data_IF_117303392452
#
_entry.id   IF_117303392452
#
_cell.length_a   1.000
_cell.length_b   1.000
_cell.length_c   1.000
_cell.angle_alpha   90.00
_cell.angle_beta   90.00
_cell.angle_gamma   90.00
#
_symmetry.space_group_name_H-M   'P 1'
#
loop_
_entity.id
_entity.type
_entity.pdbx_description
1 polymer ?
#
# COMPACT_ATOMS: atom_id res chain seq x y z
N UNK A 1 18.34 5.91 11.93
CA UNK A 1 18.30 5.22 10.98
C UNK A 1 18.78 5.64 10.07
N UNK A 2 19.26 5.40 9.35
CA UNK A 2 19.89 5.94 8.03
C UNK A 2 19.24 5.26 6.99
N UNK A 3 19.02 5.28 5.14
CA UNK A 3 18.34 4.38 4.59
C UNK A 3 18.94 3.57 3.61
N UNK A 4 20.48 3.51 4.10
CA UNK A 4 20.88 2.44 4.00
C UNK A 4 20.72 0.95 4.62
N UNK A 5 20.68 1.11 6.52
CA UNK A 5 20.11 0.80 7.68
C UNK A 5 18.84 0.22 7.48
N UNK A 6 17.94 1.02 6.87
CA UNK A 6 16.48 0.75 7.02
C UNK A 6 16.13 -0.59 5.77
N UNK A 7 17.10 -0.75 4.80
CA UNK A 7 16.98 -1.32 3.85
C UNK A 7 17.67 -3.02 3.84
N UNK A 8 18.59 -2.90 4.88
CA UNK A 8 19.13 -4.07 5.44
C UNK A 8 18.23 -4.51 6.26
N UNK A 9 17.71 -3.68 7.36
CA UNK A 9 16.72 -4.42 8.30
C UNK A 9 15.51 -4.83 7.55
N UNK A 10 14.84 -4.39 6.63
CA UNK A 10 13.96 -4.70 5.67
C UNK A 10 14.06 -5.88 4.78
N UNK A 11 15.08 -6.28 4.34
CA UNK A 11 16.25 -7.78 4.17
C UNK A 11 15.86 -8.52 5.17
N UNK A 12 16.51 -8.35 6.23
CA UNK A 12 16.77 -9.47 7.20
C UNK A 12 14.87 -9.86 7.56
N UNK A 13 14.47 -9.23 8.16
CA UNK A 13 12.78 -9.16 7.68
C UNK A 13 12.28 -10.35 7.08
N UNK A 14 12.55 -9.61 5.45
CA UNK A 14 12.04 -10.32 4.08
C UNK A 14 12.22 -12.30 4.53
N UNK A 15 13.75 -12.09 4.63
CA UNK A 15 14.54 -13.28 4.92
C UNK A 15 13.90 -14.10 5.75
N UNK A 16 13.98 -14.03 7.06
CA UNK A 16 13.61 -14.30 8.39
C UNK A 16 12.22 -14.81 9.17
N UNK A 17 11.89 -13.73 8.07
CA UNK A 17 10.30 -13.76 9.21
C UNK A 17 9.27 -13.44 8.05
N UNK A 18 9.16 -13.00 6.86
CA UNK A 18 8.34 -12.91 6.12
C UNK A 18 8.18 -14.26 4.94
N UNK A 19 9.52 -14.31 4.08
CA UNK A 19 9.52 -15.81 3.22
C UNK A 19 9.23 -16.95 4.13
N UNK A 20 9.65 -17.35 4.76
CA UNK A 20 9.32 -18.97 5.34
C UNK A 20 7.76 -19.03 5.64
N UNK A 21 6.86 -18.23 5.81
CA UNK A 21 5.54 -18.00 5.90
C UNK A 21 4.34 -17.52 5.08
N UNK A 22 4.80 -16.34 3.74
CA UNK A 22 4.40 -16.04 3.06
C UNK A 22 3.18 -17.32 2.69
N UNK A 23 3.79 -18.45 1.82
CA UNK A 23 2.84 -19.31 1.54
C UNK A 23 2.31 -19.87 2.26
N UNK A 24 2.39 -19.99 3.07
CA UNK A 24 0.81 -20.59 4.72
C UNK A 24 -0.08 -19.64 4.88
N UNK A 25 0.64 -18.13 5.22
CA UNK A 25 -0.15 -16.72 5.68
C UNK A 25 -1.18 -16.66 4.06
N UNK A 26 -0.46 -16.93 3.14
CA UNK A 26 -1.72 -16.45 2.43
C UNK A 26 -2.47 -17.64 1.71
N UNK A 27 -2.23 -18.77 2.53
CA UNK A 27 -3.43 -20.14 2.22
C UNK A 27 -4.52 -19.66 3.02
N UNK A 28 -3.75 -19.56 4.05
CA UNK A 28 -4.49 -19.33 5.26
C UNK A 28 -5.17 -17.97 5.86
N UNK A 29 -5.08 -16.89 4.77
CA UNK A 29 -5.45 -15.80 4.73
C UNK A 29 -5.29 -15.06 6.22
N UNK A 30 -3.80 -15.86 7.13
CA UNK A 30 -3.62 -15.00 8.40
C UNK A 30 -2.88 -13.95 8.42
N UNK A 31 -3.26 -12.96 9.54
CA UNK A 31 -2.66 -11.72 9.51
C UNK A 31 -1.28 -11.90 10.12
N UNK A 32 0.13 -11.56 10.00
CA UNK A 32 1.08 -12.10 10.47
C UNK A 32 0.92 -10.49 11.54
N UNK A 33 0.90 -11.27 13.00
CA UNK A 33 1.02 -9.87 13.77
C UNK A 33 2.77 -10.09 13.87
N UNK A 34 3.50 -11.46 14.08
CA UNK A 34 5.20 -11.23 13.79
C UNK A 34 5.99 -10.73 13.14
N UNK A 35 5.56 -10.41 11.93
CA UNK A 35 5.88 -9.21 10.73
C UNK A 35 5.78 -8.11 11.64
N UNK A 36 4.45 -7.82 11.61
CA UNK A 36 4.61 -6.02 12.06
C UNK A 36 5.11 -5.82 13.48
N UNK A 37 5.24 -7.06 14.65
CA UNK A 37 5.93 -6.88 15.21
C UNK A 37 7.43 -6.70 14.81
N UNK A 38 7.99 -6.93 13.83
CA UNK A 38 9.50 -7.06 13.47
C UNK A 38 9.81 -5.55 12.92
N UNK A 39 8.88 -5.20 12.44
CA UNK A 39 8.40 -3.85 11.42
C UNK A 39 8.90 -3.04 12.58
N UNK A 40 8.19 -2.65 13.55
CA UNK A 40 8.20 -1.74 15.04
C UNK A 40 9.43 -2.22 15.70
N UNK A 41 9.91 -3.75 16.06
CA UNK A 41 11.28 -3.39 16.97
C UNK A 41 12.36 -3.10 15.83
N UNK A 42 12.42 -3.43 14.69
CA UNK A 42 13.57 -2.41 13.92
C UNK A 42 13.26 -0.77 13.65
N UNK A 43 12.22 -0.14 14.08
CA UNK A 43 11.71 1.06 14.00
C UNK A 43 11.12 1.35 12.71
N UNK A 44 11.08 0.40 11.39
CA UNK A 44 10.58 0.52 10.28
C UNK A 44 9.56 1.18 10.30
N UNK A 45 8.62 0.75 11.51
CA UNK A 45 7.00 1.65 11.36
C UNK A 45 7.07 3.14 11.86
N UNK A 46 8.28 3.63 12.18
CA UNK A 46 8.13 5.69 12.43
C UNK A 46 9.75 5.95 11.56
N UNK A 47 9.10 4.91 10.13
CA UNK A 47 10.14 5.30 9.03
C UNK A 47 10.65 6.99 8.74
N UNK A 48 9.24 7.67 8.29
CA UNK A 48 8.89 8.54 7.72
C UNK A 48 8.57 9.86 9.12
N UNK A 49 8.53 9.53 10.03
CA UNK A 49 7.82 10.21 11.44
C UNK A 49 8.98 11.00 11.56
N UNK A 50 8.74 12.17 11.85
CA UNK A 50 9.65 13.06 12.53
C UNK A 50 10.40 12.71 13.65
N UNK A 51 11.53 12.66 13.81
CA UNK A 51 12.29 12.58 15.21
C UNK A 51 11.85 12.71 16.55
N UNK A 52 11.30 14.38 16.49
CA UNK A 52 11.15 14.16 17.80
C UNK A 52 9.83 13.66 18.59
N UNK A 53 9.54 13.04 17.54
CA UNK A 53 8.48 11.75 17.98
C UNK A 53 8.76 10.52 17.82
N UNK A 54 10.34 10.25 17.91
CA UNK A 54 11.22 8.94 17.79
C UNK A 54 11.05 8.53 16.08
N UNK A 55 10.04 9.10 15.28
CA UNK A 55 10.27 8.50 14.09
C UNK A 55 11.80 8.86 14.07
N UNK A 56 12.48 8.18 12.46
CA UNK A 56 13.49 7.90 11.68
C UNK A 56 13.92 9.24 10.44
N UNK A 57 12.91 10.13 9.89
CA UNK A 57 12.75 11.17 9.48
C UNK A 57 13.05 11.31 8.07
N UNK A 58 13.17 9.53 7.28
CA UNK A 58 13.76 9.41 6.15
C UNK A 58 12.35 9.53 5.10
N UNK A 59 12.86 9.61 4.21
CA UNK A 59 11.94 10.39 3.04
C UNK A 59 11.28 9.08 2.04
N UNK A 60 10.78 9.82 1.16
CA UNK A 60 9.91 8.50 0.13
C UNK A 60 11.06 7.75 -0.56
N UNK A 61 12.02 7.86 -1.02
CA UNK A 61 12.89 7.20 -1.73
C UNK A 61 13.11 5.70 -0.98
N UNK A 62 13.50 6.07 0.49
CA UNK A 62 13.82 4.56 1.56
C UNK A 62 12.44 4.32 1.81
N UNK A 63 11.45 4.87 1.54
CA UNK A 63 10.06 4.03 2.11
C UNK A 63 9.71 2.97 0.94
N UNK A 64 9.83 3.94 -0.10
CA UNK A 64 9.88 2.87 -1.36
C UNK A 64 10.80 1.83 -1.52
N UNK A 65 11.79 1.53 -1.16
CA UNK A 65 13.17 0.38 -1.50
C UNK A 65 12.32 -0.47 -0.71
N UNK A 66 12.15 0.09 0.95
CA UNK A 66 11.67 -0.97 2.58
C UNK A 66 10.77 -1.55 1.58
N UNK A 67 9.82 -1.24 1.24
CA UNK A 67 8.25 -1.51 0.87
C UNK A 67 8.74 -2.49 -0.68
N UNK A 68 9.38 -2.01 -1.47
CA UNK A 68 9.58 -3.27 -2.46
C UNK A 68 10.40 -4.72 -1.52
N UNK A 69 11.34 -4.50 -1.01
CA UNK A 69 12.44 -5.29 -0.27
C UNK A 69 10.97 -6.41 0.16
N UNK A 70 10.49 -6.03 1.23
CA UNK A 70 9.50 -6.44 1.80
C UNK A 70 8.04 -7.08 0.50
N UNK A 71 8.18 -6.59 -0.30
CA UNK A 71 7.03 -6.89 -1.36
C UNK A 71 7.87 -8.42 -2.01
N UNK A 72 8.97 -7.99 -2.34
CA UNK A 72 9.97 -9.20 -2.86
C UNK A 72 9.43 -11.03 -2.07
N UNK A 73 9.21 -10.74 -0.67
CA UNK A 73 9.02 -11.92 0.29
C UNK A 73 7.46 -11.78 0.31
N UNK A 74 6.55 -11.22 1.00
CA UNK A 74 5.15 -10.97 1.02
C UNK A 74 4.62 -9.73 0.90
N UNK A 75 4.19 -9.46 -0.62
CA UNK A 75 3.15 -8.59 -0.73
C UNK A 75 2.03 -8.42 0.17
N UNK A 76 1.59 -9.47 1.23
CA UNK A 76 0.26 -8.69 1.87
C UNK A 76 0.66 -8.10 2.63
N UNK A 77 2.23 -8.35 3.54
CA UNK A 77 2.76 -7.69 4.52
C UNK A 77 3.43 -6.07 4.32
N UNK A 78 4.32 -6.40 3.14
CA UNK A 78 4.36 -4.86 2.16
C UNK A 78 3.19 -4.48 2.31
N UNK A 79 1.79 -4.36 1.71
CA UNK A 79 0.61 -3.80 1.86
C UNK A 79 0.17 -3.23 3.09
N UNK A 80 0.45 -4.06 4.28
CA UNK A 80 0.32 -3.56 5.80
C UNK A 80 0.96 -2.40 5.95
N UNK A 81 2.57 -2.73 5.77
CA UNK A 81 3.40 -1.81 5.91
C UNK A 81 3.45 -0.04 5.14
N UNK A 82 2.89 -0.46 3.40
CA UNK A 82 2.47 0.57 3.09
C UNK A 82 1.32 1.41 3.61
N UNK A 83 0.21 0.66 3.82
CA UNK A 83 -1.07 1.70 4.41
C UNK A 83 -1.02 1.71 5.84
N UNK A 84 0.36 1.67 6.62
CA UNK A 84 0.78 2.30 8.41
C UNK A 84 1.04 3.44 7.93
N UNK A 85 2.06 3.64 6.61
CA UNK A 85 3.07 4.31 6.61
C UNK A 85 2.52 6.02 6.14
N UNK A 86 0.86 5.38 5.38
CA UNK A 86 0.27 6.24 4.90
C UNK A 86 -0.88 7.11 6.00
N UNK A 87 -1.25 6.20 6.90
CA UNK A 87 -1.89 6.37 8.37
C UNK A 87 -1.26 7.76 9.09
N UNK A 88 0.19 6.58 9.42
CA UNK A 88 1.40 7.61 10.32
C UNK A 88 1.46 8.64 9.65
N UNK A 89 1.71 8.93 8.67
CA UNK A 89 1.52 10.21 7.88
C UNK A 89 0.76 11.41 7.77
N UNK A 90 -0.71 10.53 7.59
CA UNK A 90 -1.98 11.91 7.37
C UNK A 90 -2.23 12.14 9.41
N UNK A 91 -1.62 10.79 10.15
CA UNK A 91 -1.52 11.76 11.35
C UNK A 91 -0.71 12.93 11.61
N UNK A 92 0.72 12.20 11.07
CA UNK A 92 1.81 14.00 11.42
C UNK A 92 1.67 14.77 10.50
N UNK A 93 0.42 15.07 9.47
CA UNK A 93 0.08 16.26 9.02
C UNK A 93 -0.98 16.83 9.25
N UNK A 94 -1.30 16.59 10.88
CA UNK A 94 -2.90 16.75 11.45
C UNK A 94 -2.71 18.37 11.50
N UNK A 95 -4.06 19.33 11.44
CA UNK A 95 -4.55 20.62 11.95
C UNK A 95 -3.47 20.58 13.12
N UNK A 96 -3.20 22.04 13.67
CA UNK A 96 -2.87 22.35 14.70
C UNK A 96 -3.73 22.18 16.48
N UNK A 97 -4.82 22.36 15.92
CA UNK A 97 -5.94 21.96 16.97
C UNK A 97 -6.05 20.50 17.11
N UNK A 98 -5.25 19.36 16.65
CA UNK A 98 -5.50 18.49 17.01
C UNK A 98 -3.85 17.90 17.48
N UNK A 99 -2.91 18.09 17.26
CA UNK A 99 -1.76 17.93 17.27
C UNK A 99 -1.29 17.66 18.91
N UNK A 100 -1.86 18.25 20.24
CA UNK A 100 -2.01 17.81 21.35
C UNK A 100 -2.40 16.74 21.46
N UNK A 101 -3.58 15.59 20.82
CA UNK A 101 -4.11 14.64 20.81
C UNK A 101 -3.36 13.52 20.16
N UNK A 102 -2.80 14.07 18.93
CA UNK A 102 -1.97 13.11 18.24
C UNK A 102 -0.95 12.40 18.38
N UNK A 103 -0.05 13.88 19.10
CA UNK A 103 1.33 13.76 19.66
C UNK A 103 1.84 12.31 19.82
N UNK A 104 0.87 11.94 21.48
CA UNK A 104 1.21 10.36 22.41
C UNK A 104 1.03 9.42 20.98
N UNK A 105 0.45 9.33 20.12
CA UNK A 105 0.04 8.02 19.39
C UNK A 105 1.05 8.10 18.19
N UNK A 106 1.32 9.23 17.49
CA UNK A 106 2.95 9.47 17.02
C UNK A 106 4.14 8.98 17.92
N UNK A 107 3.94 8.74 18.59
CA UNK A 107 5.03 8.55 19.92
C UNK A 107 4.87 6.94 19.85
N UNK A 108 3.92 6.67 19.97
CA UNK A 108 3.93 4.93 20.00
C UNK A 108 4.13 4.39 18.54
N UNK A 109 3.72 5.03 17.82
CA UNK A 109 3.97 4.78 16.11
C UNK A 109 5.87 4.87 16.17
N UNK A 110 6.01 5.73 16.25
CA UNK A 110 7.54 6.07 16.54
C UNK A 110 8.81 5.00 17.02
N UNK A 111 7.89 4.81 18.23
CA UNK A 111 8.65 3.20 19.21
C UNK A 111 8.07 2.26 18.90
N UNK A 112 7.48 1.45 17.65
CA UNK A 112 7.46 0.81 16.73
C UNK A 112 6.14 -0.57 17.59
N UNK A 113 5.28 0.42 18.58
CA UNK A 113 4.55 -0.35 19.15
C UNK A 113 2.62 0.16 18.89
N UNK A 114 2.37 1.00 17.74
CA UNK A 114 0.96 1.45 16.94
C UNK A 114 1.17 1.60 15.99
N UNK A 115 0.35 0.37 15.42
CA UNK A 115 -0.20 0.29 13.54
C UNK A 115 -1.78 1.22 13.93
N UNK A 116 -1.27 2.26 12.58
CA UNK A 116 -2.44 2.86 12.05
C UNK A 116 -2.55 2.19 10.43
N UNK A 117 -3.85 2.87 10.33
CA UNK A 117 -4.32 2.71 8.84
C UNK A 117 -5.39 3.44 8.40
N UNK A 118 -5.41 3.68 7.07
CA UNK A 118 -6.71 4.23 6.04
C UNK A 118 -7.90 3.65 6.20
N UNK A 119 -8.50 4.32 6.39
CA UNK A 119 -10.13 3.74 5.88
C UNK A 119 -11.01 4.78 5.55
N UNK A 120 -10.61 4.97 4.34
CA UNK A 120 -11.16 6.17 3.31
C UNK A 120 -12.78 5.38 2.52
N UNK A 121 -12.09 4.21 1.60
CA UNK A 121 -13.20 3.85 0.92
C UNK A 121 -14.94 3.80 1.34
N UNK A 122 -15.11 3.59 0.67
CA UNK A 122 -16.75 2.94 0.78
C UNK A 122 -17.61 2.41 -0.82
N UNK A 123 -18.46 1.64 -0.24
CA UNK A 123 -19.11 0.75 -1.06
C UNK A 123 -19.75 1.27 -2.43
N UNK A 124 -20.00 2.57 -2.09
CA UNK A 124 -20.69 3.64 -3.20
C UNK A 124 -19.86 4.16 -3.88
N UNK A 125 -18.53 5.05 -3.46
CA UNK A 125 -17.88 5.96 -3.55
C UNK A 125 -16.70 5.36 -5.11
N UNK A 126 -16.79 3.90 -4.98
CA UNK A 126 -15.58 3.33 -6.33
C UNK A 126 -14.78 3.61 -5.76
N UNK A 127 -13.60 3.75 -7.42
CA UNK A 127 -12.87 4.26 -7.50
C UNK A 127 -12.18 5.46 -6.95
N UNK A 128 -13.24 6.38 -6.46
CA UNK A 128 -13.07 7.61 -5.80
C UNK A 128 -12.88 7.74 -3.98
N UNK A 129 -11.71 7.32 -3.78
CA UNK A 129 -11.26 7.23 -2.33
C UNK A 129 -11.69 8.67 -1.81
N UNK A 130 -11.39 9.39 -2.42
CA UNK A 130 -11.54 11.09 -1.98
C UNK A 130 -12.65 11.01 -1.91
N UNK A 131 -13.56 11.00 -2.47
CA UNK A 131 -14.96 11.34 -2.09
C UNK A 131 -16.17 10.61 -1.44
N UNK A 132 -16.23 10.57 0.25
CA UNK A 132 -16.83 9.89 1.33
C UNK A 132 -18.65 9.91 0.74
N UNK A 133 -19.21 9.16 0.72
CA UNK A 133 -20.51 9.35 0.83
C UNK A 133 -21.30 9.52 2.22
N UNK A 134 -20.72 9.01 3.31
CA UNK A 134 -20.92 9.43 4.80
C UNK A 134 -20.76 10.44 5.17
N UNK A 135 -21.62 11.02 6.13
CA UNK A 135 -21.34 12.56 6.55
C UNK A 135 -21.11 12.36 7.86
N UNK A 136 -20.41 13.33 8.62
CA UNK A 136 -20.26 13.46 10.27
C UNK A 136 -21.54 14.68 10.78
N UNK A 137 -21.70 14.17 11.71
CA UNK A 137 -22.95 15.25 12.25
C UNK A 137 -22.29 16.00 14.02
N UNK A 138 -22.41 17.16 13.82
CA UNK A 138 -21.90 17.66 14.85
C UNK A 138 -22.67 17.10 16.20
N UNK A 139 -22.15 16.94 17.29
CA UNK A 139 -22.00 16.12 18.44
C UNK A 139 -21.26 17.03 19.46
N UNK A 140 -22.07 18.19 20.23
CA UNK A 140 -21.19 18.85 21.00
C UNK A 140 -19.88 19.62 20.69
N UNK A 141 -18.71 19.14 21.29
CA UNK A 141 -17.40 19.85 20.39
C UNK A 141 -16.57 19.16 19.60
N UNK A 142 -17.47 17.89 19.40
CA UNK A 142 -17.11 16.96 18.56
C UNK A 142 -18.00 16.32 17.13
N UNK A 143 -17.79 15.51 16.62
CA UNK A 143 -18.90 14.98 15.82
C UNK A 143 -19.16 13.49 15.96
N UNK A 144 -20.56 13.12 15.24
CA UNK A 144 -21.01 11.48 15.32
C UNK A 144 -20.20 11.19 13.29
N UNK A 145 -19.80 9.48 13.60
CA UNK A 145 -19.79 9.30 12.24
C UNK A 145 -20.71 7.79 12.01
N UNK A 146 -21.16 8.00 11.00
CA UNK A 146 -21.84 6.80 10.59
C UNK A 146 -21.56 6.32 9.30
N UNK A 147 -20.80 5.41 8.80
CA UNK A 147 -20.54 4.71 7.77
C UNK A 147 -20.19 3.15 7.75
N UNK A 148 -20.06 2.69 6.94
CA UNK A 148 -19.70 1.33 5.99
C UNK A 148 -18.19 1.64 5.39
N UNK A 149 -17.11 1.04 5.99
CA UNK A 149 -15.75 1.31 5.07
C UNK A 149 -15.48 0.08 4.28
N UNK A 150 -15.03 0.13 3.14
CA UNK A 150 -14.64 -1.17 2.18
C UNK A 150 -12.82 -1.65 2.39
N UNK A 151 -12.56 -2.74 2.24
CA UNK A 151 -11.40 -3.01 1.83
C UNK A 151 -10.30 -2.39 2.94
N UNK A 152 -10.58 -2.08 4.31
CA UNK A 152 -9.35 -1.70 5.39
C UNK A 152 -8.55 -2.57 5.73
N UNK A 153 -7.32 -2.47 5.16
CA UNK A 153 -6.03 -3.22 5.32
C UNK A 153 -5.79 -2.92 7.00
N UNK A 154 -5.55 -4.57 7.67
CA UNK A 154 -5.33 -4.24 8.86
C UNK A 154 -6.38 -4.47 9.70
N UNK A 155 -7.63 -4.37 9.09
CA UNK A 155 -8.62 -4.25 10.11
C UNK A 155 -9.02 -5.05 11.07
N UNK A 156 -9.40 -4.82 12.21
CA UNK A 156 -8.81 -5.83 13.68
C UNK A 156 -7.64 -5.82 14.11
N UNK A 157 -6.70 -5.32 13.36
CA UNK A 157 -4.86 -5.44 13.98
C UNK A 157 -4.46 -3.98 13.71
N UNK A 158 -4.86 -3.69 13.37
CA UNK A 158 -4.65 -1.37 13.66
C UNK A 158 -4.87 -1.04 15.06
N UNK A 159 -4.48 -0.19 15.36
CA UNK A 159 -4.56 0.27 17.13
C UNK A 159 -5.57 1.61 16.48
N UNK A 160 -5.46 1.81 15.39
CA UNK A 160 -6.27 3.74 15.05
C UNK A 160 -6.69 3.49 13.27
N UNK A 161 -7.41 3.95 13.42
CA UNK A 161 -7.96 4.06 11.54
C UNK A 161 -8.77 5.59 11.64
N UNK A 162 -7.19 5.97 10.10
CA UNK A 162 -7.45 7.29 9.83
C UNK A 162 -9.26 7.08 8.59
N UNK A 163 -10.15 8.07 9.08
CA UNK A 163 -11.51 7.77 8.34
C UNK A 163 -11.51 8.98 7.82
N UNK A 164 -12.36 9.19 6.50
CA UNK A 164 -12.38 10.59 6.14
C UNK A 164 -14.41 10.01 5.85
N UNK A 165 -14.54 11.59 5.58
CA UNK A 165 -16.50 11.63 5.59
C UNK A 165 -16.59 12.96 5.19
N UNK A 166 -18.00 13.26 4.54
CA UNK A 166 -18.13 14.36 4.71
C UNK A 166 -18.42 15.45 5.71
N UNK A 167 -17.83 16.46 5.80
CA UNK A 167 -17.87 17.36 6.41
C UNK A 167 -19.54 17.57 6.72
N UNK A 168 -19.61 17.83 8.31
CA UNK A 168 -21.01 18.18 8.13
C UNK A 168 -21.93 19.48 8.07
N UNK A 169 -21.60 20.14 7.24
CA UNK A 169 -21.49 21.50 6.51
C UNK A 169 -21.41 21.56 4.99
N UNK A 170 -20.48 20.24 4.50
CA UNK A 170 -20.04 20.17 3.29
C UNK A 170 -21.04 19.69 2.09
N UNK A 171 -21.27 20.85 0.80
CA UNK A 171 -21.94 20.42 -0.07
C UNK A 171 -21.43 20.16 -1.39
N UNK A 172 -20.24 19.50 -1.22
CA UNK A 172 -19.89 19.18 -2.80
C UNK A 172 -19.00 17.56 -2.09
N UNK A 173 -18.87 16.94 -2.75
CA UNK A 173 -18.20 15.32 -2.94
C UNK A 173 -16.67 15.40 -2.33
N UNK A 174 -16.05 16.50 -2.19
CA UNK A 174 -14.76 16.93 -2.13
C UNK A 174 -14.78 17.47 -0.68
N UNK A 175 -15.66 18.13 0.09
CA UNK A 175 -15.69 18.71 1.02
C UNK A 175 -15.77 17.33 2.04
N UNK A 176 -14.48 17.10 2.33
CA UNK A 176 -14.23 15.97 3.37
C UNK A 176 -13.65 16.26 4.11
N UNK A 177 -13.75 15.48 5.35
CA UNK A 177 -12.96 16.10 7.33
C UNK A 177 -12.35 14.48 6.98
N UNK A 178 -11.35 14.51 7.79
CA UNK A 178 -10.40 13.65 8.18
C UNK A 178 -10.40 13.39 9.12
N UNK A 179 -10.38 12.36 9.94
CA UNK A 179 -10.58 11.90 11.70
C UNK A 179 -9.99 10.53 12.10
N UNK A 180 -9.38 11.11 13.20
CA UNK A 180 -8.46 9.76 13.56
C UNK A 180 -9.49 8.67 15.02
N UNK A 181 -9.52 7.46 14.70
CA UNK A 181 -10.32 6.85 15.54
C UNK A 181 -9.79 5.85 16.09
N UNK A 182 -9.37 5.49 17.39
CA UNK A 182 -8.49 4.75 17.40
C UNK A 182 -9.55 3.24 17.77
N UNK A 183 -8.61 2.23 18.08
CA UNK A 183 -9.39 1.05 17.46
C UNK A 183 -10.83 0.28 18.86
N UNK A 184 -10.56 0.97 19.89
CA UNK A 184 -11.50 0.67 20.92
C UNK A 184 -12.83 1.54 21.09
N UNK A 185 -12.42 2.97 19.81
CA UNK A 185 -13.81 3.37 19.43
C UNK A 185 -15.66 2.96 19.41
N UNK A 186 -16.27 2.94 20.47
CA UNK A 186 -17.84 2.64 20.60
C UNK A 186 -18.54 3.04 19.28
N UNK A 187 -18.46 1.63 18.75
CA UNK A 187 -19.72 1.79 17.57
C UNK A 187 -19.00 1.15 16.46
N UNK A 188 -17.56 1.37 16.68
CA UNK A 188 -16.53 0.47 15.30
C UNK A 188 -16.53 -0.72 15.68
N UNK A 189 -16.39 -1.63 14.45
CA UNK A 189 -16.83 -2.80 14.43
C UNK A 189 -16.06 -3.43 12.92
N UNK A 190 -15.56 -4.29 12.97
CA UNK A 190 -14.82 -5.06 11.92
C UNK A 190 -16.15 -6.47 11.43
N UNK A 191 -16.49 -6.21 9.76
CA UNK A 191 -17.73 -7.10 9.56
C UNK A 191 -16.88 -7.93 8.99
N UNK A 192 -17.20 -9.15 8.49
CA UNK A 192 -16.81 -10.02 8.35
C UNK A 192 -15.34 -10.69 8.01
N UNK A 193 -14.62 -11.37 6.78
CA UNK A 193 -13.12 -11.56 6.62
C UNK A 193 -13.05 -11.15 5.67
N UNK A 194 -11.57 -11.02 5.28
CA UNK A 194 -11.17 -10.77 4.07
C UNK A 194 -11.05 -12.43 3.43
N UNK A 195 -11.48 -12.25 1.97
CA UNK A 195 -11.49 -13.18 1.22
C UNK A 195 -11.27 -12.94 -0.62
N UNK A 196 -9.76 -11.90 -0.74
CA UNK A 196 -9.14 -11.34 -1.45
C UNK A 196 -8.59 -12.43 -3.04
N UNK A 197 -8.66 -12.46 -4.07
CA UNK A 197 -8.09 -13.28 -4.93
C UNK A 197 -6.70 -13.13 -4.49
N UNK A 198 -5.73 -12.14 -4.24
CA UNK A 198 -4.80 -11.81 -4.01
C UNK A 198 -4.27 -10.95 -2.50
N UNK A 199 -3.55 -10.80 -2.00
CA UNK A 199 -2.84 -10.23 -0.92
C UNK A 199 -3.83 -10.92 0.22
N UNK A 200 -3.59 -11.85 0.29
CA UNK A 200 -4.94 -13.06 1.35
C UNK A 200 -4.81 -12.21 2.88
N UNK A 201 -3.50 -12.29 3.04
CA UNK A 201 -3.07 -12.09 4.07
C UNK A 201 -2.70 -10.87 5.05
N UNK A 202 -3.07 -9.67 4.37
CA UNK A 202 -3.21 -8.12 4.96
C UNK A 202 -4.15 -7.79 5.39
N UNK A 203 -5.83 -8.54 5.66
CA UNK A 203 -6.86 -8.16 6.26
C UNK A 203 -7.63 -7.51 6.20
N UNK A 204 -7.67 -6.99 4.91
CA UNK A 204 -8.65 -5.80 4.37
C UNK A 204 -10.20 -6.08 4.50
N UNK A 205 -10.37 -6.41 5.76
CA UNK A 205 -11.92 -6.55 5.83
C UNK A 205 -12.82 -5.22 5.75
N UNK A 206 -13.97 -5.06 5.66
CA UNK A 206 -14.80 -4.33 5.88
C UNK A 206 -14.68 -3.56 7.25
N UNK A 207 -14.70 -2.40 7.90
CA UNK A 207 -15.28 -1.63 9.25
C UNK A 207 -16.96 -0.98 9.19
N UNK A 208 -17.29 -1.33 9.88
CA UNK A 208 -18.91 -0.14 10.10
C UNK A 208 -18.56 0.79 11.08
N UNK A 209 -18.81 1.72 11.29
CA UNK A 209 -18.86 3.13 12.34
C UNK A 209 -20.50 2.99 12.66
N UNK A 210 -20.98 2.76 13.88
CA UNK A 210 -22.21 3.06 14.12
C UNK A 210 -22.24 4.05 15.24
N UNK A 211 -22.54 5.81 15.00
CA UNK A 211 -22.83 6.13 15.72
C UNK A 211 -21.61 6.49 16.73
N UNK A 212 -20.40 6.92 16.03
CA UNK A 212 -19.15 6.66 16.92
C UNK A 212 -19.00 8.18 17.32
N UNK A 213 -18.36 8.56 18.20
CA UNK A 213 -18.51 9.99 18.96
C UNK A 213 -16.63 9.62 18.39
N UNK A 214 -16.28 11.11 17.77
CA UNK A 214 -15.44 11.74 17.70
C UNK A 214 -14.86 12.75 18.11
N UNK A 215 -14.17 13.65 19.35
CA UNK A 215 -14.02 14.34 19.93
C UNK A 215 -13.13 15.48 18.55
N UNK A 216 -13.28 16.41 18.73
CA UNK A 216 -13.01 17.44 18.39
C UNK A 216 -11.12 17.65 18.59
N UNK A 217 -10.37 17.20 19.33
CA UNK A 217 -8.93 16.67 19.26
C UNK A 217 -8.72 15.76 18.30
N UNK A 218 -9.82 14.82 18.06
CA UNK A 218 -9.38 13.49 17.07
C UNK A 218 -9.81 14.43 15.67
N UNK A 219 -9.91 15.35 15.05
CA UNK A 219 -10.33 15.72 13.70
C UNK A 219 -9.25 16.21 13.58
N UNK A 220 -8.13 16.13 12.04
CA UNK A 220 -6.97 15.64 11.82
C UNK A 220 -7.03 16.91 10.55
N UNK A 221 -7.79 17.55 10.00
CA UNK A 221 -8.01 18.51 8.92
C UNK A 221 -9.59 19.11 9.73
N UNK A 222 -9.03 20.66 9.08
CA UNK A 222 -10.39 21.57 9.44
C UNK A 222 -11.65 21.22 8.13
N UNK A 223 -12.60 21.57 8.77
CA UNK A 223 -14.16 21.18 7.75
C UNK A 223 -13.81 21.36 6.34
N UNK A 224 -13.63 20.14 5.74
CA UNK A 224 -13.92 20.24 4.25
C UNK A 224 -12.04 20.36 3.73
N UNK A 225 -11.27 19.94 4.53
CA UNK A 225 -9.78 20.65 3.84
C UNK A 225 -9.30 18.70 3.80
N UNK A 226 -9.88 17.53 4.38
CA UNK A 226 -9.97 16.37 4.08
C UNK A 226 -8.85 16.21 2.49
N UNK A 227 -9.95 16.59 1.45
CA UNK A 227 -9.47 15.91 0.22
C UNK A 227 -8.11 16.99 -0.22
N UNK A 228 -7.49 17.88 0.36
CA UNK A 228 -6.14 18.61 0.11
C UNK A 228 -5.04 17.80 0.91
N UNK A 229 -5.77 17.44 1.91
CA UNK A 229 -4.33 16.22 2.45
C UNK A 229 -4.54 15.00 1.43
N UNK A 230 -5.42 14.54 1.23
CA UNK A 230 -5.30 13.14 0.71
C UNK A 230 -4.76 13.87 -0.37
N UNK A 231 -4.91 14.66 -1.09
CA UNK A 231 -4.05 15.44 -2.45
C UNK A 231 -2.67 15.07 -2.53
N UNK A 232 -2.23 15.77 -1.35
CA UNK A 232 -0.97 16.40 -1.01
C UNK A 232 -0.16 15.06 -0.01
N UNK A 233 -0.98 14.30 0.49
CA UNK A 233 0.00 13.52 1.35
C UNK A 233 -0.24 12.29 0.92
N UNK A 234 -1.25 11.60 0.98
CA UNK A 234 -2.19 10.46 0.87
C UNK A 234 -1.51 9.39 -0.79
N UNK A 235 -2.22 10.61 -1.74
CA UNK A 235 -2.22 9.92 -2.75
C UNK A 235 -0.91 9.78 -3.80
N UNK A 236 0.41 10.84 -3.33
CA UNK A 236 1.59 10.59 -4.10
C UNK A 236 2.23 9.17 -3.19
N UNK A 237 2.59 9.27 -1.59
CA UNK A 237 3.12 8.12 -0.61
C UNK A 237 2.05 6.70 -1.24
N UNK A 238 0.95 6.90 -1.43
CA UNK A 238 0.01 5.41 -1.93
C UNK A 238 0.39 5.15 -3.33
N UNK A 239 0.58 6.29 -4.46
CA UNK A 239 0.93 5.57 -5.80
C UNK A 239 2.35 5.39 -5.62
N UNK A 240 2.89 5.79 -5.01
CA UNK A 240 4.89 5.58 -5.15
C UNK A 240 4.85 4.03 -4.18
N UNK A 241 4.26 3.84 -3.46
CA UNK A 241 4.07 2.42 -2.08
C UNK A 241 3.41 2.00 -2.74
N UNK A 242 2.27 1.67 -3.74
CA UNK A 242 1.83 0.84 -4.35
C UNK A 242 2.71 -0.21 -5.94
N UNK A 243 3.31 1.49 -6.12
CA UNK A 243 4.09 0.88 -7.37
C UNK A 243 5.87 0.11 -7.05
N UNK A 244 5.95 0.58 -5.74
CA UNK A 244 7.06 -0.38 -5.21
C UNK A 244 6.66 -1.93 -4.55
N UNK A 245 5.67 -2.10 -4.05
CA UNK A 245 4.93 -3.38 -3.78
C UNK A 245 5.09 -3.95 -5.11
N UNK A 246 4.53 -3.30 -6.61
CA UNK A 246 4.43 -3.73 -8.10
C UNK A 246 5.86 -4.75 -8.49
N UNK A 247 6.44 -3.44 -7.42
CA UNK A 247 8.03 -3.53 -8.42
C UNK A 247 9.17 -5.24 -7.28
N UNK A 248 8.65 -4.98 -6.04
CA UNK A 248 9.00 -6.09 -5.41
C UNK A 248 8.40 -7.24 -6.09
N UNK A 249 6.96 -7.40 -6.72
CA UNK A 249 6.24 -8.60 -7.26
C UNK A 249 7.24 -8.91 -8.60
N UNK A 250 7.72 -8.06 -9.10
CA UNK A 250 8.36 -8.33 -10.19
C UNK A 250 9.81 -9.03 -10.43
N UNK A 251 10.46 -8.18 -9.41
CA UNK A 251 11.51 -8.58 -8.73
C UNK A 251 11.53 -10.53 -8.38
N UNK A 252 10.69 -10.96 -7.40
CA UNK A 252 10.32 -12.05 -6.90
C UNK A 252 9.93 -12.91 -8.03
N UNK A 253 9.34 -12.45 -9.43
CA UNK A 253 8.65 -13.71 -10.11
C UNK A 253 10.09 -13.52 -11.05
N UNK A 254 10.72 -12.63 -11.29
CA UNK A 254 11.81 -12.78 -12.22
C UNK A 254 13.19 -13.81 -11.62
N UNK A 255 13.33 -14.00 -10.27
CA UNK A 255 14.35 -14.69 -9.50
C UNK A 255 13.62 -15.99 -9.15
N UNK A 256 12.46 -16.17 -9.37
CA UNK A 256 12.00 -17.49 -8.94
C UNK A 256 11.88 -18.30 -10.85
N UNK A 257 11.69 -17.37 -11.84
CA UNK A 257 11.87 -17.96 -13.12
C UNK A 257 13.05 -18.01 -13.26
N UNK A 258 14.28 -17.36 -13.17
CA UNK A 258 15.46 -17.83 -13.36
C UNK A 258 16.04 -18.94 -12.59
N UNK A 259 15.59 -19.01 -11.52
CA UNK A 259 15.77 -20.24 -10.26
C UNK A 259 15.65 -21.47 -11.70
N UNK A 260 13.91 -21.57 -11.88
CA UNK A 260 13.44 -22.46 -12.39
C UNK A 260 13.96 -22.66 -13.70
N UNK A 261 14.51 -21.91 -14.52
CA UNK A 261 15.27 -22.03 -15.86
C UNK A 261 16.42 -22.64 -15.36
N UNK A 262 16.73 -22.63 -14.58
CA UNK A 262 18.31 -23.07 -14.51
C UNK A 262 17.93 -24.68 -13.39
N UNK A 263 17.26 -24.94 -13.31
CA UNK A 263 16.28 -26.12 -12.62
C UNK A 263 15.83 -27.46 -13.04
N UNK A 264 14.20 -26.88 -13.43
CA UNK A 264 13.95 -27.51 -14.48
C UNK A 264 14.72 -27.97 -15.85
N UNK A 265 14.65 -29.41 -15.95
CA UNK A 265 15.61 -30.60 -17.27
C UNK A 265 14.73 -31.18 -18.18
N UNK A 266 15.40 -30.98 -19.22
CA UNK A 266 14.60 -32.40 -19.78
C UNK A 266 15.70 -33.20 -19.85
N UNK A 267 15.23 -34.17 -19.18
CA UNK A 267 15.78 -35.56 -18.69
C UNK A 267 16.64 -36.32 -20.12
N UNK A 268 15.72 -36.53 -20.85
CA UNK A 268 16.07 -37.49 -22.31
C UNK A 268 17.09 -36.34 -22.96
N UNK A 269 17.01 -34.38 -22.94
CA UNK A 269 18.35 -34.34 -23.47
C UNK A 269 19.34 -33.64 -22.35
N UNK A 270 19.16 -34.13 -20.84
CA UNK A 270 20.30 -33.70 -19.95
C UNK A 270 20.84 -32.25 -20.23
N UNK A 271 19.75 -31.53 -20.32
CA UNK A 271 19.63 -29.87 -20.58
C UNK A 271 18.52 -28.93 -19.55
N UNK A 272 18.60 -27.94 -19.15
CA UNK A 272 18.21 -27.33 -18.56
C UNK A 272 17.32 -26.66 -19.54
N UNK A 273 15.77 -25.81 -19.26
CA UNK A 273 15.27 -25.48 -19.53
C UNK A 273 15.67 -24.20 -20.54
N UNK A 274 15.96 -23.57 -19.71
CA UNK A 274 16.85 -22.34 -20.04
C UNK A 274 17.89 -22.21 -21.36
N UNK A 275 18.36 -23.36 -21.31
CA UNK A 275 19.79 -24.09 -21.47
C UNK A 275 19.32 -24.53 -23.84
N UNK A 276 17.77 -25.13 -23.43
CA UNK A 276 17.54 -25.69 -24.43
C UNK A 276 16.24 -24.97 -25.31
N UNK A 277 15.27 -23.73 -24.45
CA UNK A 277 14.50 -23.13 -25.20
C UNK A 277 14.85 -21.38 -25.18
N UNK A 278 15.57 -20.99 -26.58
CA UNK A 278 15.67 -19.76 -26.22
C UNK A 278 14.86 -18.30 -26.08
N UNK A 279 13.00 -18.91 -27.00
CA UNK A 279 12.18 -18.34 -26.65
C UNK A 279 11.78 -18.17 -25.34
N UNK A 280 12.11 -18.57 -24.26
CA UNK A 280 12.15 -18.26 -22.62
C UNK A 280 12.73 -17.76 -22.31
N UNK A 281 14.20 -17.50 -22.59
CA UNK A 281 15.31 -16.69 -22.18
C UNK A 281 14.93 -15.44 -22.93
N UNK A 282 14.30 -15.07 -24.14
CA UNK A 282 13.76 -13.94 -24.95
C UNK A 282 12.55 -13.36 -23.70
N UNK A 283 11.49 -14.22 -23.20
CA UNK A 283 10.36 -13.77 -22.49
C UNK A 283 10.94 -13.17 -20.96
N UNK A 284 12.22 -14.00 -20.81
CA UNK A 284 13.44 -13.67 -19.24
C UNK A 284 13.61 -12.35 -19.37
N UNK A 285 14.18 -12.11 -20.68
CA UNK A 285 15.06 -10.64 -20.88
C UNK A 285 13.72 -9.55 -20.90
N UNK A 286 12.65 -9.71 -21.49
CA UNK A 286 11.18 -8.87 -21.62
C UNK A 286 10.95 -8.18 -20.08
N UNK A 287 10.66 -9.56 -19.29
CA UNK A 287 10.67 -9.10 -17.50
C UNK A 287 11.10 -8.35 -17.01
N UNK A 288 12.75 -8.95 -17.27
CA UNK A 288 13.82 -8.35 -16.44
C UNK A 288 13.92 -6.70 -17.39
N UNK A 289 13.44 -6.45 -18.47
CA UNK A 289 14.02 -5.01 -19.31
C UNK A 289 12.12 -4.27 -18.23
N UNK A 290 11.19 -4.62 -18.23
CA UNK A 290 10.08 -4.41 -17.56
C UNK A 290 10.30 -3.89 -16.57
N UNK A 291 10.29 -5.11 -15.45
CA UNK A 291 11.14 -4.31 -14.31
C UNK A 291 12.43 -3.50 -13.53
N UNK A 292 13.29 -3.46 -14.95
CA UNK A 292 14.58 -2.16 -15.01
C UNK A 292 13.54 -1.04 -15.11
N UNK A 293 12.60 -0.83 -15.97
CA UNK A 293 12.00 -0.04 -16.51
C UNK A 293 10.84 0.73 -15.24
N UNK A 294 10.48 -0.01 -14.42
CA UNK A 294 9.58 0.32 -13.31
C UNK A 294 10.63 0.72 -12.35
N UNK A 295 11.74 0.31 -11.93
CA UNK A 295 12.66 0.94 -11.21
C UNK A 295 12.81 2.16 -11.26
N UNK A 296 13.37 2.73 -12.50
CA UNK A 296 13.65 3.53 -13.34
C UNK A 296 12.55 4.78 -12.92
N UNK A 297 11.16 4.39 -13.12
CA UNK A 297 9.86 5.08 -13.34
C UNK A 297 9.55 5.26 -11.64
N UNK A 298 9.84 4.98 -10.41
CA UNK A 298 9.80 5.05 -8.99
C UNK A 298 11.10 5.59 -8.79
N UNK A 299 12.49 5.90 -8.81
CA UNK A 299 13.31 6.78 -8.66
C UNK A 299 13.16 8.38 -9.34
N UNK A 300 12.82 8.48 -10.49
CA UNK A 300 11.97 9.67 -10.98
C UNK A 300 10.58 10.00 -10.55
N UNK A 301 9.94 9.12 -9.48
CA UNK A 301 8.87 9.81 -9.02
C UNK A 301 9.39 10.27 -7.37
N UNK A 302 10.11 9.02 -7.02
CA UNK A 302 11.06 9.48 -5.63
C UNK A 302 11.88 11.57 -5.41
N UNK A 303 12.08 11.49 -6.48
CA UNK A 303 12.80 12.69 -6.88
C UNK A 303 11.90 13.82 -6.86
N UNK A 304 10.57 13.29 -7.76
CA UNK A 304 9.60 14.52 -7.71
C UNK A 304 8.64 14.68 -6.75
N UNK A 305 9.14 13.64 -5.84
CA UNK A 305 8.02 13.84 -4.42
C UNK A 305 9.02 14.68 -3.53
N UNK A 306 10.27 14.45 -4.00
CA UNK A 306 11.19 14.96 -2.87
C UNK A 306 11.88 16.54 -3.21
N UNK A 307 11.59 16.70 -4.49
CA UNK A 307 11.66 18.08 -4.58
C UNK A 307 10.32 18.16 -5.97
N UNK A 308 9.42 18.90 -5.40
CA UNK A 308 8.38 19.07 -6.46
C UNK A 308 8.33 20.44 -7.18
N UNK A 309 7.73 19.84 -8.63
CA UNK A 309 8.04 20.75 -9.64
C UNK A 309 6.23 20.27 -10.23
N UNK A 310 6.05 21.67 -11.16
CA UNK A 310 5.16 21.28 -11.82
C UNK A 310 4.23 19.75 -12.48
N UNK A 311 5.35 19.47 -13.10
CA UNK A 311 5.03 17.85 -13.26
C UNK A 311 4.68 16.54 -12.30
N UNK A 312 4.84 17.26 -11.36
CA UNK A 312 5.16 16.17 -10.15
C UNK A 312 3.98 15.58 -10.03
N UNK A 313 2.41 15.87 -10.29
CA UNK A 313 1.46 14.95 -10.12
C UNK A 313 1.32 14.22 -11.07
N UNK A 314 1.57 14.46 -12.58
CA UNK A 314 1.51 13.40 -14.00
C UNK A 314 2.65 12.46 -13.30
N UNK A 315 3.63 12.44 -12.71
CA UNK A 315 4.44 11.30 -12.87
C UNK A 315 4.01 10.45 -11.49
N UNK A 316 3.18 11.24 -10.21
CA UNK A 316 2.29 10.12 -9.67
C UNK A 316 1.27 9.58 -9.87
N UNK A 317 0.82 9.87 -10.48
CA UNK A 317 -0.53 9.03 -11.43
C UNK A 317 0.03 8.08 -12.96
N UNK A 318 1.24 8.05 -13.41
CA UNK A 318 1.56 7.76 -14.71
C UNK A 318 2.42 6.59 -13.99
N UNK A 319 3.52 6.89 -12.86
CA UNK A 319 3.86 5.58 -11.91
C UNK A 319 2.80 4.65 -11.29
N UNK A 320 2.41 4.69 -10.68
CA UNK A 320 0.73 3.61 -10.44
C UNK A 320 0.09 2.85 -11.43
N UNK A 321 0.04 4.03 -12.53
CA UNK A 321 -0.56 2.97 -13.60
C UNK A 321 0.13 2.49 -14.15
N UNK A 322 1.00 2.76 -14.53
CA UNK A 322 2.14 1.60 -15.23
C UNK A 322 2.52 0.47 -14.43
N UNK A 323 2.92 0.64 -13.45
CA UNK A 323 3.38 -0.01 -12.17
C UNK A 323 2.60 -1.34 -11.99
N UNK A 324 1.26 -0.98 -12.27
CA UNK A 324 -0.11 -2.06 -12.62
C UNK A 324 0.16 -2.68 -13.76
N UNK A 325 0.18 -2.20 -14.95
CA UNK A 325 0.38 -3.11 -16.12
C UNK A 325 1.42 -3.71 -16.06
N UNK A 326 2.78 -3.29 -15.54
CA UNK A 326 4.10 -3.85 -15.39
C UNK A 326 3.90 -5.49 -14.36
N UNK A 327 3.33 -4.89 -13.73
CA UNK A 327 3.25 -6.13 -12.30
C UNK A 327 2.36 -7.82 -13.33
N UNK A 328 1.31 -7.18 -13.70
CA UNK A 328 0.50 -7.81 -14.45
C UNK A 328 1.06 -8.59 -15.21
N UNK A 329 1.62 -8.10 -16.11
CA UNK A 329 2.67 -8.61 -17.12
C UNK A 329 3.74 -9.48 -17.01
N UNK A 330 4.93 -9.18 -15.87
CA UNK A 330 5.65 -9.92 -16.10
C UNK A 330 5.06 -10.96 -14.80
N UNK A 331 4.05 -11.02 -13.81
CA UNK A 331 4.04 -12.40 -13.63
C UNK A 331 3.64 -13.19 -14.24
N UNK A 332 1.77 -12.86 -14.90
CA UNK A 332 1.60 -13.96 -16.21
C UNK A 332 2.89 -14.55 -17.33
N UNK A 333 3.92 -13.46 -17.78
CA UNK A 333 4.50 -14.14 -18.33
C UNK A 333 5.74 -15.45 -17.56
N UNK A 334 6.09 -14.70 -16.14
CA UNK A 334 6.54 -15.65 -15.34
C UNK A 334 5.43 -17.35 -15.03
N UNK A 335 4.15 -16.86 -15.52
CA UNK A 335 3.30 -18.10 -15.11
C UNK A 335 3.58 -18.89 -16.50
N UNK A 336 3.41 -18.20 -17.45
CA UNK A 336 3.65 -19.32 -18.80
C UNK A 336 4.74 -19.42 -19.12
N UNK A 337 6.16 -18.95 -18.37
CA UNK A 337 7.55 -19.15 -18.61
C UNK A 337 7.22 -21.06 -17.62
N UNK A 338 7.05 -21.38 -16.50
CA UNK A 338 7.45 -21.70 -15.44
C UNK A 338 5.68 -23.08 -15.81
N UNK A 339 5.16 -22.92 -16.13
CA UNK A 339 4.16 -23.36 -16.91
C UNK A 339 3.34 -24.47 -15.42
N UNK A 340 3.46 -25.93 -16.03
CA UNK A 340 2.65 -26.65 -15.07
C UNK A 340 3.02 -26.62 -13.59
N UNK A 341 4.32 -26.14 -13.05
CA UNK A 341 5.33 -26.48 -11.66
C UNK A 341 4.54 -24.77 -11.10
N UNK A 342 4.35 -23.39 -11.82
CA UNK A 342 3.82 -22.59 -11.36
C UNK A 342 2.13 -22.97 -11.28
N UNK A 343 1.66 -23.44 -12.28
CA UNK A 343 -0.03 -23.86 -11.64
C UNK A 343 -0.63 -24.81 -11.14
N UNK A 344 0.19 -25.64 -10.74
CA UNK A 344 -0.06 -26.43 -9.57
C UNK A 344 0.72 -26.04 -8.22
N UNK A 345 0.93 -24.69 -7.82
CA UNK A 345 1.65 -23.78 -6.90
C UNK A 345 2.93 -24.30 -6.06
N UNK A 346 3.63 -25.45 -7.02
CA UNK A 346 5.29 -25.78 -6.71
C UNK A 346 6.35 -24.65 -6.72
N UNK A 347 5.65 -23.30 -7.15
CA UNK A 347 6.63 -22.22 -7.20
C UNK A 347 5.56 -21.11 -6.19
N UNK A 348 6.17 -20.05 -6.31
CA UNK A 348 5.68 -18.83 -5.55
C UNK A 348 4.59 -17.88 -6.67
N UNK A 349 5.27 -18.61 -7.94
CA UNK A 349 4.69 -17.62 -9.36
C UNK A 349 2.90 -17.84 -8.91
N UNK A 350 2.51 -18.31 -8.70
CA UNK A 350 0.77 -18.32 -8.49
C UNK A 350 0.43 -17.21 -7.46
N UNK A 351 1.31 -17.70 -6.01
CA UNK A 351 0.47 -16.29 -5.62
C UNK A 351 1.05 -15.18 -6.09
N UNK A 352 2.36 -14.45 -6.42
CA UNK A 352 2.65 -13.19 -6.90
C UNK A 352 1.70 -12.80 -8.49
N UNK A 353 1.38 -13.75 -9.02
CA UNK A 353 0.58 -13.55 -10.19
C UNK A 353 -0.79 -13.01 -9.40
N UNK A 354 -1.47 -14.07 -8.69
CA UNK A 354 -2.63 -13.46 -7.40
C UNK A 354 -2.67 -11.90 -6.78
N UNK A 355 -1.22 -11.78 -6.32
CA UNK A 355 -1.41 -10.49 -5.74
C UNK A 355 -1.18 -9.10 -6.62
N UNK A 356 -0.20 -9.65 -7.82
CA UNK A 356 -0.16 -8.47 -9.17
C UNK A 356 -1.43 -7.41 -9.07
N UNK A 357 -2.65 -8.82 -9.63
CA UNK A 357 -3.91 -7.95 -9.84
C UNK A 357 -4.80 -6.83 -8.98
N UNK A 358 -4.18 -7.17 -7.63
CA UNK A 358 -4.96 -6.15 -6.72
C UNK A 358 -4.30 -4.59 -6.87
N UNK A 359 -3.08 -4.12 -7.49
CA UNK A 359 -2.39 -3.37 -8.22
C UNK A 359 -3.14 -2.53 -8.85
N UNK A 360 -3.31 -3.11 -9.99
CA UNK A 360 -4.48 -2.60 -10.94
C UNK A 360 -5.75 -2.41 -10.55
N UNK A 361 -6.23 -2.79 -9.81
CA UNK A 361 -7.87 -2.46 -9.50
C UNK A 361 -8.06 -1.67 -7.67
N UNK A 362 -7.00 -1.57 -6.86
CA UNK A 362 -7.17 -0.46 -5.41
C UNK A 362 -7.25 0.71 -6.61
N UNK A 363 -7.65 1.37 -5.59
CA UNK A 363 -8.41 3.13 -6.18
C UNK A 363 -7.00 3.82 -5.70
N UNK A 364 -6.91 4.65 -6.94
CA UNK A 364 -7.95 5.12 -8.39
C UNK A 364 -7.13 4.33 -9.10
N UNK A 365 -8.23 3.03 -9.78
CA UNK A 365 -7.80 1.66 -10.53
C UNK A 365 -7.07 2.43 -11.62
N UNK A 366 -6.46 1.97 -12.63
CA UNK A 366 -5.53 2.13 -13.88
C UNK A 366 -6.26 2.99 -14.72
N UNK A 367 -7.44 2.57 -14.87
CA UNK A 367 -8.60 3.39 -16.05
C UNK A 367 -8.83 5.02 -15.58
N UNK A 368 -9.35 4.78 -14.09
CA UNK A 368 -9.38 6.43 -13.54
C UNK A 368 -7.90 6.95 -13.70
N UNK A 369 -6.45 6.68 -12.83
CA UNK A 369 -5.94 7.30 -13.53
C UNK A 369 -5.22 7.15 -14.84
N UNK A 370 -5.70 6.78 -15.94
CA UNK A 370 -5.20 6.91 -17.50
C UNK A 370 -6.05 8.25 -18.15
N UNK A 371 -7.29 8.02 -17.34
CA UNK A 371 -8.39 9.17 -17.53
C UNK A 371 -7.78 10.49 -17.02
N UNK A 372 -7.09 10.60 -16.04
CA UNK A 372 -7.02 11.55 -15.16
C UNK A 372 -5.15 12.41 -16.05
N UNK A 373 -4.38 11.14 -16.41
CA UNK A 373 -3.45 11.69 -16.80
C UNK A 373 -3.75 12.31 -18.42
N UNK A 374 -5.01 11.59 -19.35
CA UNK A 374 -5.23 11.97 -20.32
C UNK A 374 -5.66 13.59 -20.43
N UNK A 375 -6.57 13.95 -19.50
CA UNK A 375 -7.00 15.43 -18.56
C UNK A 375 -5.84 16.28 -18.40
N UNK A 376 -4.55 15.92 -17.73
CA UNK A 376 -3.33 16.44 -17.20
C UNK A 376 -2.73 17.10 -18.61
N UNK A 377 -2.40 16.07 -19.83
CA UNK A 377 -1.82 16.24 -20.70
C UNK A 377 -2.84 17.41 -21.74
N UNK A 378 -4.28 17.31 -21.61
CA UNK A 378 -5.12 18.34 -22.41
C UNK A 378 -5.05 19.58 -21.74
N UNK A 379 -4.96 19.69 -20.48
CA UNK A 379 -4.67 21.02 -19.86
C UNK A 379 -6.45 20.94 -18.90
N UNK A 380 -6.69 20.08 -18.72
CA UNK A 380 -8.27 19.90 -18.21
C UNK A 380 -8.23 19.68 -16.73
N UNK A 381 -8.83 20.19 -15.74
CA UNK A 381 -9.58 19.82 -14.05
C UNK A 381 -9.45 18.55 -14.27
N UNK A 382 -8.81 18.13 -12.97
CA UNK A 382 -8.79 16.58 -12.70
C UNK A 382 -10.07 15.99 -12.13
N UNK A 383 -10.72 17.28 -11.48
CA UNK A 383 -11.80 16.88 -10.36
C UNK A 383 -13.02 17.39 -10.88
#
# INVERSE_FOLDING_TARGET
>A
MTHHEAVLEAREIASRVLAPYAAKNDKTGRFSAEAVQSLGESGLLGLMLPVDVGGSGLGPRTFADVTATLAEADASVAMVYLMHILGSATISAARAGATQAVTPILKEIGAGRHLSTLAFSEAGSRSHFWAPISRAHRNGDGVRISAKKSWVTSAGHAQSYVVSSLAPEGTGPTDSTLYLLPAETRGLSVVGSWDGLGLRANASAPITLEDCQVPSAFQLTDDGAGFQTMLNVVLPLFNLGTAAVALGLCRAAVAETVSHLKTARFEHLGQSLGESLPTLRAQLAMMQIDTDGLAARIDDLTDHIEKPRETTMLRVLECKASAGDVAVSVTSTAMRICGGAAFSKYLSIERLFRDAHAGAVMAPTGDVLREFIGKSLLGMPLF
#
